data_IF_410424210399
#
_entry.id   IF_410424210399
#
_cell.length_a   1.000
_cell.length_b   1.000
_cell.length_c   1.000
_cell.angle_alpha   90.00
_cell.angle_beta   90.00
_cell.angle_gamma   90.00
#
_symmetry.space_group_name_H-M   'P 1'
#
loop_
_entity.id
_entity.type
_entity.pdbx_description
1 polymer ?
#
# COMPACT_ATOMS: atom_id res chain seq x y z
N UNK A 1 -20.66 -21.63 -24.71
CA UNK A 1 -19.81 -20.04 -24.38
C UNK A 1 -20.68 -18.66 -23.61
N UNK A 2 -21.72 -18.71 -23.89
CA UNK A 2 -22.29 -17.66 -23.38
C UNK A 2 -22.77 -17.85 -22.09
N UNK A 3 -22.83 -19.05 -21.46
CA UNK A 3 -22.92 -19.12 -19.97
C UNK A 3 -21.34 -18.73 -19.32
N UNK A 4 -20.10 -18.99 -20.07
CA UNK A 4 -18.84 -18.68 -19.12
C UNK A 4 -18.60 -17.58 -19.11
N UNK A 5 -19.29 -16.11 -20.13
CA UNK A 5 -19.36 -15.00 -19.84
C UNK A 5 -19.76 -14.22 -18.94
N UNK A 6 -21.17 -15.11 -18.38
CA UNK A 6 -22.21 -15.15 -17.72
C UNK A 6 -22.03 -15.39 -16.30
N UNK A 7 -20.55 -15.48 -15.88
CA UNK A 7 -20.00 -15.99 -14.61
C UNK A 7 -20.80 -17.17 -14.34
N UNK A 8 -22.63 -17.65 -14.45
CA UNK A 8 -23.41 -18.98 -14.02
C UNK A 8 -22.76 -19.91 -13.28
N UNK A 9 -21.56 -20.48 -14.35
CA UNK A 9 -21.03 -21.94 -13.16
C UNK A 9 -20.39 -21.22 -12.39
N UNK A 10 -19.92 -20.32 -12.07
CA UNK A 10 -18.80 -20.17 -10.30
C UNK A 10 -17.78 -20.61 -10.86
N UNK A 11 -17.16 -20.84 -12.29
CA UNK A 11 -15.65 -21.17 -12.33
C UNK A 11 -15.27 -20.01 -13.19
N UNK A 12 -14.23 -19.54 -12.29
CA UNK A 12 -13.29 -18.15 -12.86
C UNK A 12 -12.86 -17.40 -11.22
N UNK A 13 -12.57 -16.27 -11.66
CA UNK A 13 -12.07 -15.01 -10.86
C UNK A 13 -13.66 -14.52 -10.38
N UNK A 14 -14.83 -14.36 -11.17
CA UNK A 14 -15.77 -13.24 -10.45
C UNK A 14 -17.22 -14.56 -10.35
N UNK A 15 -17.33 -14.55 -9.63
CA UNK A 15 -18.74 -14.85 -8.45
C UNK A 15 -19.69 -14.18 -9.56
N UNK A 16 -20.15 -12.90 -10.00
CA UNK A 16 -21.29 -12.25 -10.19
C UNK A 16 -21.12 -11.10 -10.37
N UNK A 17 -22.68 -10.25 -11.39
CA UNK A 17 -22.18 -8.84 -11.63
C UNK A 17 -23.49 -8.19 -10.52
N UNK A 18 -22.90 -7.62 -9.67
CA UNK A 18 -24.13 -6.56 -9.36
C UNK A 18 -24.42 -5.27 -10.03
N UNK A 19 -25.31 -5.44 -10.93
CA UNK A 19 -25.37 -4.35 -12.09
C UNK A 19 -24.08 -3.90 -12.79
N UNK A 20 -23.26 -3.02 -12.64
CA UNK A 20 -21.67 -2.49 -13.42
C UNK A 20 -20.60 -2.95 -12.64
N UNK A 21 -20.85 -3.99 -11.59
CA UNK A 21 -19.63 -3.82 -10.43
C UNK A 21 -19.85 -5.01 -10.93
N UNK A 22 -18.49 -5.49 -10.91
CA UNK A 22 -17.90 -6.72 -10.41
C UNK A 22 -18.10 -7.58 -9.21
N UNK A 23 -18.75 -8.65 -8.80
CA UNK A 23 -18.35 -9.22 -7.61
C UNK A 23 -17.68 -10.79 -7.52
N UNK A 24 -16.42 -10.28 -7.25
CA UNK A 24 -15.25 -11.26 -7.17
C UNK A 24 -15.56 -12.64 -6.30
N UNK A 25 -15.17 -13.88 -6.73
CA UNK A 25 -15.10 -15.08 -6.03
C UNK A 25 -14.50 -14.98 -4.24
N UNK A 26 -13.52 -14.31 -4.39
CA UNK A 26 -12.92 -14.21 -3.07
C UNK A 26 -12.29 -12.44 -2.86
N UNK A 27 -12.77 -12.34 -2.07
CA UNK A 27 -12.12 -10.27 -1.27
C UNK A 27 -10.68 -10.23 -1.82
N UNK A 28 -9.98 -11.14 -1.44
CA UNK A 28 -8.47 -10.49 -2.18
C UNK A 28 -8.42 -10.35 -3.42
N UNK A 29 -8.86 -11.07 -4.11
CA UNK A 29 -9.15 -10.18 -5.64
C UNK A 29 -9.24 -9.27 -6.05
N UNK A 30 -10.59 -8.64 -5.23
CA UNK A 30 -10.74 -7.61 -5.24
C UNK A 30 -10.25 -6.09 -4.83
N UNK A 31 -9.62 -6.41 -3.27
CA UNK A 31 -8.50 -5.63 -2.86
C UNK A 31 -7.14 -5.34 -3.60
N UNK A 32 -6.64 -6.80 -3.91
CA UNK A 32 -5.59 -6.85 -5.01
C UNK A 32 -5.69 -5.85 -6.29
N UNK A 33 -6.48 -5.42 -6.98
CA UNK A 33 -7.49 -5.21 -8.24
C UNK A 33 -7.46 -3.78 -7.49
N UNK A 34 -8.41 -3.45 -6.72
CA UNK A 34 -7.95 -1.86 -6.02
C UNK A 34 -6.86 -1.38 -6.18
N UNK A 35 -6.40 -2.46 -5.06
CA UNK A 35 -4.89 -2.14 -4.82
C UNK A 35 -3.60 -1.44 -5.95
N UNK A 36 -3.67 -2.31 -7.07
CA UNK A 36 -3.12 -1.88 -8.27
C UNK A 36 -3.75 -0.69 -8.96
N UNK A 37 -5.07 -0.37 -8.52
CA UNK A 37 -5.94 0.57 -9.49
C UNK A 37 -4.93 2.37 -8.80
N UNK A 38 -5.14 1.45 -7.36
CA UNK A 38 -4.51 3.07 -6.91
C UNK A 38 -3.10 3.01 -6.74
N UNK A 39 -2.01 2.03 -7.04
CA UNK A 39 -0.54 2.44 -6.87
C UNK A 39 -0.67 2.98 -8.20
N UNK A 40 -0.67 2.68 -9.46
CA UNK A 40 -0.94 3.13 -10.66
C UNK A 40 -1.43 4.87 -11.01
N UNK A 41 -2.59 4.80 -10.56
CA UNK A 41 -3.27 6.03 -10.09
C UNK A 41 -2.02 7.27 -9.54
N UNK A 42 -1.60 6.59 -8.49
CA UNK A 42 -0.24 7.54 -7.46
C UNK A 42 0.86 7.53 -8.40
N UNK A 43 0.58 7.02 -8.92
CA UNK A 43 2.72 6.70 -9.92
C UNK A 43 2.24 7.66 -11.41
N UNK A 44 0.93 8.08 -11.67
CA UNK A 44 0.45 8.47 -12.48
C UNK A 44 -0.18 10.02 -12.63
N UNK A 45 0.36 10.33 -11.19
CA UNK A 45 -0.36 11.65 -11.06
C UNK A 45 0.85 12.84 -11.26
N UNK A 46 0.66 13.78 -11.86
CA UNK A 46 1.67 14.76 -12.30
C UNK A 46 1.75 15.78 -10.61
N UNK A 47 1.14 15.56 -10.17
CA UNK A 47 0.60 16.50 -8.92
C UNK A 47 0.29 15.53 -7.73
N UNK A 48 0.81 15.97 -6.62
CA UNK A 48 0.34 15.83 -5.04
C UNK A 48 -0.83 16.06 -4.57
N UNK A 49 -1.18 17.33 -5.16
CA UNK A 49 -2.74 17.84 -5.05
C UNK A 49 -3.51 16.79 -5.76
N UNK A 50 -3.69 16.08 -6.16
CA UNK A 50 -4.42 14.92 -7.09
C UNK A 50 -5.46 13.93 -5.45
N UNK A 51 -6.67 14.23 -6.04
CA UNK A 51 -7.63 13.53 -4.96
C UNK A 51 -7.38 12.36 -4.81
N UNK A 52 -6.72 11.34 -5.61
CA UNK A 52 -6.37 10.18 -5.48
C UNK A 52 -5.22 9.66 -3.73
N UNK A 53 -4.38 11.22 -3.74
CA UNK A 53 -3.63 11.11 -2.65
C UNK A 53 -4.69 10.87 -1.10
N UNK A 54 -5.74 12.03 -1.21
CA UNK A 54 -6.53 11.99 -0.36
C UNK A 54 -7.44 10.88 0.19
N UNK A 55 -7.75 10.22 -1.07
CA UNK A 55 -8.70 8.97 -1.19
C UNK A 55 -7.56 7.58 -0.46
N UNK A 56 -6.43 7.99 -0.36
CA UNK A 56 -5.31 6.93 -0.21
C UNK A 56 -4.96 7.28 1.35
N UNK A 57 -5.08 8.57 1.84
CA UNK A 57 -5.17 8.86 3.06
C UNK A 57 -6.44 8.71 3.83
N UNK A 58 -6.95 8.49 3.12
CA UNK A 58 -8.29 8.46 4.28
C UNK A 58 -8.71 6.62 4.55
N UNK A 59 -7.62 6.11 3.56
CA UNK A 59 -7.87 4.57 4.00
C UNK A 59 -7.00 4.24 5.09
N UNK A 60 -5.80 4.84 5.42
CA UNK A 60 -5.11 4.55 5.77
C UNK A 60 -5.85 4.46 7.91
N UNK A 61 -5.75 4.05 8.74
CA UNK A 61 -6.28 4.13 9.85
C UNK A 61 -7.76 3.28 10.00
N UNK A 62 -8.23 3.21 8.68
CA UNK A 62 -9.45 2.33 8.71
C UNK A 62 -9.17 0.52 8.38
N UNK A 63 -9.68 -0.17 9.32
CA UNK A 63 -9.76 -1.41 9.70
C UNK A 63 -10.29 -2.28 8.15
N UNK A 64 -10.86 -1.82 7.77
CA UNK A 64 -11.95 -2.06 6.24
C UNK A 64 -10.84 -2.21 5.51
N UNK A 65 -10.01 -1.04 4.82
CA UNK A 65 -9.42 -1.14 3.93
C UNK A 65 -8.08 -2.08 4.54
N UNK A 66 -7.61 -2.41 5.28
CA UNK A 66 -6.09 -3.39 5.52
C UNK A 66 -5.77 -4.24 4.62
N UNK A 67 -6.27 -5.31 3.97
CA UNK A 67 -6.35 -6.11 2.97
C UNK A 67 -5.80 -5.00 1.63
N UNK A 68 -6.42 -4.46 1.51
CA UNK A 68 -5.86 -3.30 0.33
C UNK A 68 -4.66 -2.51 0.67
N UNK A 69 -4.86 -2.09 1.51
CA UNK A 69 -3.58 -1.38 1.92
C UNK A 69 -2.17 -2.43 2.34
N UNK A 70 -2.11 -3.56 2.56
CA UNK A 70 -1.38 -4.31 2.65
C UNK A 70 -0.94 -4.87 1.53
N UNK A 71 -1.79 -5.09 -0.24
CA UNK A 71 -1.35 -5.25 -1.21
C UNK A 71 -0.57 -3.83 -1.85
N UNK A 72 -1.36 -2.46 -1.50
CA UNK A 72 -0.71 -0.99 -1.85
C UNK A 72 0.63 -0.90 -1.59
N UNK A 73 0.98 -1.26 -0.15
CA UNK A 73 1.84 -0.95 0.17
C UNK A 73 3.19 -1.98 0.13
N UNK A 74 3.02 -3.12 -0.09
CA UNK A 74 3.90 -4.20 -0.77
C UNK A 74 4.33 -3.65 -2.52
N UNK A 75 3.33 -3.19 -3.13
CA UNK A 75 3.42 -2.88 -4.49
C UNK A 75 4.81 -1.33 -4.65
N UNK A 76 4.65 -0.63 -3.57
CA UNK A 76 5.37 0.64 -3.21
C UNK A 76 6.63 0.09 -2.99
N UNK A 77 6.77 -0.83 -1.81
CA UNK A 77 7.98 -1.45 -1.49
C UNK A 77 8.91 -2.41 -2.29
N UNK A 78 8.27 -2.94 -2.81
CA UNK A 78 9.02 -4.00 -3.65
C UNK A 78 10.73 -3.42 -4.48
N UNK A 79 10.45 -2.55 -4.89
CA UNK A 79 11.95 -1.97 -5.39
C UNK A 79 12.93 -1.81 -4.42
N UNK A 80 12.39 -1.58 -3.29
CA UNK A 80 13.22 -1.10 -2.55
C UNK A 80 13.72 -1.82 -1.00
N UNK A 81 14.73 -2.59 -0.99
CA UNK A 81 15.32 -3.34 -0.25
C UNK A 81 14.81 -3.13 1.58
N UNK A 82 15.48 -2.17 1.54
CA UNK A 82 14.55 -1.12 2.66
C UNK A 82 13.86 -0.93 3.32
N UNK A 83 12.57 -0.47 2.51
CA UNK A 83 10.87 -0.72 2.69
C UNK A 83 11.03 -1.86 3.17
N UNK A 84 11.12 -2.99 2.09
CA UNK A 84 11.06 -4.26 2.50
C UNK A 84 11.39 -4.67 3.79
N UNK A 85 12.17 -4.47 4.31
CA UNK A 85 13.20 -5.15 5.44
C UNK A 85 12.25 -4.40 6.61
N UNK A 86 11.63 -3.10 6.41
CA UNK A 86 10.60 -2.51 7.33
C UNK A 86 8.96 -3.13 7.18
N UNK A 87 9.01 -3.08 6.16
CA UNK A 87 7.10 -3.83 6.76
C UNK A 87 7.13 -5.14 6.42
N UNK A 88 8.19 -6.31 6.77
CA UNK A 88 8.85 -7.35 7.06
C UNK A 88 9.14 -7.31 8.84
N UNK A 89 9.23 -6.63 9.09
CA UNK A 89 9.64 -6.19 10.54
C UNK A 89 10.91 -7.16 10.59
N UNK A 90 11.85 -7.12 9.86
CA UNK A 90 13.34 -7.55 9.57
C UNK A 90 14.38 -6.32 10.62
N UNK A 91 14.26 -6.72 11.71
CA UNK A 91 15.14 -5.74 12.38
C UNK A 91 16.82 -5.56 12.01
N UNK A 92 17.26 -7.01 11.67
CA UNK A 92 18.68 -7.41 11.94
C UNK A 92 19.02 -6.64 9.67
N UNK A 93 17.97 -6.72 9.21
CA UNK A 93 18.38 -6.55 8.07
C UNK A 93 18.18 -4.59 7.77
N UNK A 94 17.23 -4.75 8.62
CA UNK A 94 17.53 -3.09 8.56
C UNK A 94 18.43 -2.05 9.44
N UNK A 95 19.35 -2.71 10.43
CA UNK A 95 20.23 -1.86 11.27
C UNK A 95 21.50 -2.40 9.99
N UNK A 96 21.92 -3.65 9.49
CA UNK A 96 22.70 -3.29 8.34
C UNK A 96 22.75 -2.66 7.44
N UNK A 97 21.38 -2.21 7.04
CA UNK A 97 21.26 -1.15 5.38
C UNK A 97 21.08 0.05 5.54
N UNK A 98 20.45 0.36 7.33
CA UNK A 98 19.92 1.87 7.12
C UNK A 98 21.06 2.94 7.32
N UNK A 99 22.26 2.54 7.29
CA UNK A 99 23.65 3.31 7.36
C UNK A 99 23.79 4.58 6.23
N UNK A 100 23.25 4.51 4.91
CA UNK A 100 23.27 5.00 3.79
C UNK A 100 22.14 5.63 3.24
N UNK A 101 20.51 5.39 3.74
CA UNK A 101 19.69 5.51 2.89
C UNK A 101 19.01 6.54 2.66
N UNK A 102 18.65 7.45 1.58
CA UNK A 102 17.58 8.93 2.01
C UNK A 102 16.97 8.24 0.26
N UNK A 103 16.93 6.91 -0.21
CA UNK A 103 16.05 6.80 -1.51
C UNK A 103 14.20 6.57 -0.78
N UNK A 104 13.73 7.01 -1.95
CA UNK A 104 11.95 6.65 -2.11
C UNK A 104 11.51 5.55 -2.33
N UNK A 105 10.81 4.85 -2.14
CA UNK A 105 10.43 3.79 -2.79
C UNK A 105 9.18 3.91 -3.68
N UNK A 106 8.55 3.34 -4.92
CA UNK A 106 8.04 2.92 -5.55
C UNK A 106 6.31 4.11 -5.70
N UNK A 107 6.44 4.31 -4.32
CA UNK A 107 5.17 5.67 -3.93
C UNK A 107 5.97 7.12 -3.42
N UNK A 108 6.71 6.99 -3.67
CA UNK A 108 7.52 8.41 -3.09
C UNK A 108 7.44 8.73 -1.80
N UNK A 109 7.34 7.31 -0.75
CA UNK A 109 7.69 7.32 0.64
C UNK A 109 8.82 7.03 0.97
N UNK A 110 9.53 7.44 2.09
CA UNK A 110 10.46 7.19 2.95
C UNK A 110 10.55 6.12 3.73
N UNK A 111 11.67 5.52 4.07
CA UNK A 111 11.92 4.37 5.17
C UNK A 111 10.72 4.86 6.51
N UNK A 112 11.11 5.91 6.82
CA UNK A 112 10.54 6.82 7.58
C UNK A 112 8.52 6.27 7.87
N UNK A 113 8.34 7.15 6.87
CA UNK A 113 7.07 6.75 6.17
C UNK A 113 6.62 5.17 6.31
N UNK A 114 7.05 4.47 5.84
CA UNK A 114 6.71 2.99 6.14
C UNK A 114 7.05 2.34 7.68
N UNK A 115 7.61 2.88 8.52
CA UNK A 115 8.03 2.83 9.66
C UNK A 115 6.75 3.02 10.68
N UNK A 116 6.67 4.23 10.46
CA UNK A 116 5.19 4.50 11.02
C UNK A 116 3.80 4.21 10.99
N UNK A 117 3.40 3.77 9.45
CA UNK A 117 2.48 3.00 8.89
C UNK A 117 2.40 1.57 9.81
N UNK A 118 3.72 1.14 9.62
CA UNK A 118 3.53 -0.28 10.10
C UNK A 118 3.60 -0.73 11.55
N UNK A 119 3.71 0.94 12.14
CA UNK A 119 4.47 0.30 14.02
C UNK A 119 5.77 0.25 14.63
N UNK A 120 6.57 -0.07 13.69
CA UNK A 120 7.97 -1.18 14.01
C UNK A 120 8.42 0.38 15.01
N UNK A 121 8.53 0.34 16.39
CA UNK A 121 8.89 1.22 17.22
C UNK A 121 10.48 1.26 17.22
N UNK A 122 10.99 0.12 17.11
CA UNK A 122 12.45 0.26 17.20
C UNK A 122 13.18 1.01 15.91
N UNK A 123 12.49 0.64 14.87
CA UNK A 123 13.02 1.62 13.47
C UNK A 123 12.62 2.84 13.84
N UNK A 124 11.51 3.29 14.30
CA UNK A 124 11.09 4.85 14.42
C UNK A 124 12.29 5.28 15.54
N UNK A 125 12.59 4.61 16.89
CA UNK A 125 13.60 5.24 17.73
C UNK A 125 15.14 5.69 17.00
N UNK A 126 15.20 4.46 15.98
CA UNK A 126 16.83 4.89 15.34
C UNK A 126 17.00 5.69 14.21
N UNK A 127 15.71 6.26 13.15
CA UNK A 127 15.67 7.44 12.66
C UNK A 127 15.31 8.96 12.92
N UNK A 128 15.07 9.29 14.43
CA UNK A 128 15.02 10.00 15.21
C UNK A 128 15.87 11.27 14.87
N UNK A 129 17.15 11.40 14.18
CA UNK A 129 18.24 12.26 13.60
C UNK A 129 17.61 13.10 12.00
N UNK A 130 16.23 12.71 11.64
CA UNK A 130 16.55 13.18 10.49
C UNK A 130 14.58 14.59 10.33
N UNK A 131 15.86 15.65 10.21
CA UNK A 131 15.30 17.40 9.67
C UNK A 131 14.93 17.13 8.82
N UNK A 132 13.40 16.34 8.50
CA UNK A 132 13.07 17.02 7.01
C UNK A 132 11.56 17.40 7.03
N UNK A 133 10.89 18.54 6.92
CA UNK A 133 9.27 18.87 6.07
C UNK A 133 8.28 17.80 6.32
N UNK A 134 7.00 18.41 6.60
CA UNK A 134 5.95 17.49 7.44
C UNK A 134 6.06 16.61 6.95
N UNK A 135 5.83 15.98 7.37
CA UNK A 135 5.05 14.42 7.41
C UNK A 135 3.38 14.75 7.25
N UNK A 136 2.91 14.42 6.06
CA UNK A 136 1.72 14.24 5.94
C UNK A 136 1.20 13.10 6.61
N UNK A 137 0.19 13.64 7.81
CA UNK A 137 -0.76 12.88 8.42
C UNK A 137 -0.53 11.21 8.90
N UNK A 138 -0.06 10.47 9.57
CA UNK A 138 -0.68 9.79 10.27
C UNK A 138 -0.63 10.14 12.09
N UNK A 139 -1.35 10.94 12.50
CA UNK A 139 -1.65 11.07 14.27
C UNK A 139 -2.97 9.88 14.30
N UNK A 140 -2.96 8.90 14.71
CA UNK A 140 -3.55 7.60 15.04
C UNK A 140 -4.04 8.36 16.61
N UNK A 141 -5.31 8.58 16.26
CA UNK A 141 -6.37 9.14 17.39
C UNK A 141 -6.85 8.52 18.23
#
# INVERSE_FOLDING_TARGET
>A
MKDVQKGRLKHGFLDEHSGETPVFVHRTFAEFFAAHFLAHKVNSADDTGNVVYDVVAHMYGSEEYSGVLDFFDAMGTKPDTLHRYIMDNDSENVKNTIKEWSGLDGLGRTPLHIAALHGDKETLNEERHCTLRPCMAIRKH
#
